data_IF_250963556476
#
_entry.id   IF_250963556476
#
_cell.length_a   1.000
_cell.length_b   1.000
_cell.length_c   1.000
_cell.angle_alpha   90.00
_cell.angle_beta   90.00
_cell.angle_gamma   90.00
#
_symmetry.space_group_name_H-M   'P 1'
#
loop_
_entity.id
_entity.type
_entity.pdbx_description
1 polymer ?
#
# COMPACT_ATOMS: atom_id res chain seq x y z
N UNK A 1 -5.53 32.84 3.32
CA UNK A 1 -6.09 31.66 2.17
C UNK A 1 -4.78 30.97 2.22
N UNK A 2 -4.68 29.35 2.21
CA UNK A 2 -3.92 28.38 2.07
C UNK A 2 -4.05 28.68 0.41
N UNK A 3 -2.67 28.54 0.08
CA UNK A 3 -1.98 28.34 -1.75
C UNK A 3 -2.21 26.87 -1.81
N UNK A 4 -2.90 26.27 -2.78
CA UNK A 4 -2.82 25.12 -3.21
C UNK A 4 -1.75 24.95 -4.03
N UNK A 5 -0.63 24.24 -3.22
CA UNK A 5 0.46 24.31 -4.01
C UNK A 5 0.06 22.67 -5.09
N UNK A 6 0.65 23.59 -6.18
CA UNK A 6 0.48 21.93 -7.64
C UNK A 6 1.72 20.89 -7.11
N UNK A 7 0.85 19.71 -7.01
CA UNK A 7 1.63 18.44 -6.73
C UNK A 7 2.05 18.10 -8.61
N UNK A 8 3.18 17.53 -9.11
CA UNK A 8 3.79 17.39 -9.88
C UNK A 8 4.12 15.64 -9.43
N UNK A 9 3.19 14.81 -10.19
CA UNK A 9 3.98 12.99 -10.38
C UNK A 9 5.63 13.36 -10.45
N UNK A 10 6.00 14.17 -11.29
CA UNK A 10 7.75 13.54 -11.95
C UNK A 10 8.43 13.88 -10.80
N UNK A 11 8.19 15.20 -10.16
CA UNK A 11 8.63 15.44 -8.71
C UNK A 11 9.07 14.00 -7.61
N UNK A 12 8.45 13.19 -7.66
CA UNK A 12 8.37 12.46 -6.81
C UNK A 12 8.93 10.69 -8.08
N UNK A 13 9.52 11.23 -9.02
CA UNK A 13 9.95 10.18 -9.30
C UNK A 13 11.57 9.69 -8.99
N UNK A 14 11.73 8.02 -8.96
CA UNK A 14 12.98 8.06 -8.75
C UNK A 14 13.04 6.59 -8.91
N UNK A 15 14.29 6.01 -9.51
CA UNK A 15 14.74 4.52 -9.89
C UNK A 15 14.28 3.55 -8.80
N UNK A 16 13.51 2.68 -8.80
CA UNK A 16 13.12 1.76 -7.94
C UNK A 16 13.59 0.30 -9.17
N UNK A 17 14.49 -0.06 -8.67
CA UNK A 17 15.18 -1.61 -8.88
C UNK A 17 14.21 -2.49 -8.44
N UNK A 18 13.96 -3.42 -9.32
CA UNK A 18 13.12 -4.70 -9.11
C UNK A 18 13.17 -5.44 -7.91
N UNK A 19 14.57 -5.47 -7.74
CA UNK A 19 15.27 -6.07 -6.36
C UNK A 19 14.87 -5.66 -5.07
N UNK A 20 14.07 -4.38 -5.30
CA UNK A 20 13.91 -3.64 -4.07
C UNK A 20 12.26 -3.79 -4.07
N UNK A 21 11.49 -4.33 -4.72
CA UNK A 21 10.01 -4.49 -4.95
C UNK A 21 9.82 -5.92 -4.45
N UNK A 22 9.09 -6.02 -2.86
CA UNK A 22 8.79 -7.68 -2.23
C UNK A 22 7.92 -8.25 -3.52
N UNK A 23 7.99 -9.37 -3.54
CA UNK A 23 7.45 -10.34 -4.84
C UNK A 23 5.78 -11.17 -3.79
N UNK A 24 6.32 -11.17 -2.62
CA UNK A 24 5.68 -12.11 -1.50
C UNK A 24 5.62 -11.19 -0.30
N UNK A 25 4.64 -11.19 0.44
CA UNK A 25 4.20 -10.99 1.91
C UNK A 25 5.18 -11.96 2.49
N UNK A 26 5.22 -11.25 4.11
CA UNK A 26 6.48 -12.33 4.79
C UNK A 26 4.99 -13.24 5.39
N UNK A 27 6.08 -14.32 5.94
CA UNK A 27 5.01 -15.27 6.18
C UNK A 27 4.68 -14.97 7.58
N UNK A 28 5.48 -14.15 8.34
CA UNK A 28 4.61 -13.54 9.68
C UNK A 28 4.65 -12.33 9.02
N UNK A 29 3.24 -11.31 9.22
CA UNK A 29 2.67 -10.09 8.60
C UNK A 29 3.46 -9.10 9.00
N UNK A 30 2.73 -9.23 10.85
CA UNK A 30 3.58 -8.20 11.45
C UNK A 30 5.46 -8.11 11.76
N UNK A 31 5.81 -8.79 11.21
CA UNK A 31 7.65 -8.34 10.60
C UNK A 31 8.14 -7.75 9.96
N UNK A 32 6.85 -7.35 9.13
CA UNK A 32 7.37 -6.47 7.91
C UNK A 32 7.75 -5.09 8.61
N UNK A 33 8.69 -4.27 7.64
CA UNK A 33 9.55 -3.46 8.12
C UNK A 33 8.63 -2.23 8.61
N UNK A 34 8.98 -1.62 9.45
CA UNK A 34 8.21 -0.26 10.02
C UNK A 34 9.31 0.99 9.96
N UNK A 35 8.70 2.25 8.77
CA UNK A 35 9.46 3.12 8.86
C UNK A 35 9.07 4.38 10.11
N UNK A 36 10.03 4.72 10.50
CA UNK A 36 9.30 5.41 11.61
C UNK A 36 9.79 7.53 11.46
N UNK A 37 9.27 7.95 11.32
CA UNK A 37 9.31 9.34 11.36
C UNK A 37 9.05 10.43 12.23
N UNK A 38 10.33 11.23 13.41
CA UNK A 38 9.72 11.20 14.56
C UNK A 38 10.51 12.80 14.59
N UNK A 39 10.17 13.87 14.78
CA UNK A 39 11.24 15.13 14.81
C UNK A 39 12.83 14.99 14.08
N UNK A 40 12.07 15.09 13.04
CA UNK A 40 13.31 15.23 11.84
C UNK A 40 14.18 14.38 12.01
N UNK A 41 13.86 12.69 12.85
CA UNK A 41 14.69 11.13 12.83
C UNK A 41 13.99 10.76 11.85
N UNK A 42 14.74 9.83 11.10
CA UNK A 42 13.96 8.49 10.39
C UNK A 42 15.05 7.24 10.96
N UNK A 43 14.21 6.54 11.39
CA UNK A 43 14.38 5.01 11.89
C UNK A 43 13.66 4.01 11.50
N UNK A 44 14.10 2.88 11.35
CA UNK A 44 13.54 1.69 11.13
C UNK A 44 13.18 0.60 12.38
N UNK A 45 12.12 -0.10 12.30
CA UNK A 45 11.51 -0.94 13.27
C UNK A 45 10.61 -1.88 12.61
N UNK A 46 10.10 -3.15 13.42
CA UNK A 46 9.27 -4.11 12.80
C UNK A 46 8.23 -3.46 13.13
N UNK A 47 6.70 -3.70 12.83
CA UNK A 47 5.55 -3.53 12.46
C UNK A 47 4.89 -4.08 14.11
N UNK A 48 5.78 -5.21 14.37
CA UNK A 48 4.81 -5.80 15.62
C UNK A 48 5.31 -5.00 17.02
N UNK A 49 6.49 -3.74 17.03
CA UNK A 49 6.42 -2.98 17.58
C UNK A 49 6.07 -2.11 17.68
N UNK A 50 4.85 -1.75 16.86
CA UNK A 50 4.06 -0.29 16.43
C UNK A 50 3.04 0.21 17.60
N UNK A 51 3.16 -0.39 18.79
CA UNK A 51 2.33 0.17 19.88
C UNK A 51 3.84 0.63 20.63
N UNK A 52 5.12 0.67 20.92
CA UNK A 52 5.85 1.61 21.62
C UNK A 52 6.36 3.27 20.92
N UNK A 53 5.66 2.97 19.61
CA UNK A 53 5.50 4.51 18.97
C UNK A 53 4.37 5.24 19.41
N UNK A 54 3.13 4.90 19.66
CA UNK A 54 2.13 5.22 20.32
C UNK A 54 1.75 5.67 21.53
N UNK A 55 1.14 6.90 21.72
CA UNK A 55 0.90 7.60 23.24
C UNK A 55 -0.34 6.70 23.52
N UNK A 56 -0.36 6.38 25.18
CA UNK A 56 -0.95 5.32 25.86
C UNK A 56 -2.23 6.25 25.95
N UNK A 57 -3.30 4.98 25.51
CA UNK A 57 -4.28 5.44 25.59
C UNK A 57 -4.81 5.69 24.09
N UNK A 58 -4.09 5.51 22.70
CA UNK A 58 -4.28 6.12 21.60
C UNK A 58 -5.61 5.12 21.25
N UNK A 59 -6.41 5.22 19.91
CA UNK A 59 -7.77 4.66 19.69
C UNK A 59 -6.94 4.68 17.80
N UNK A 60 -6.90 3.50 18.21
CA UNK A 60 -6.54 3.42 16.51
C UNK A 60 -7.54 2.56 15.56
N UNK A 61 -7.59 3.21 14.56
CA UNK A 61 -8.90 2.56 13.50
C UNK A 61 -7.97 2.41 12.26
N UNK A 62 -8.47 1.12 11.58
CA UNK A 62 -7.92 0.14 10.64
C UNK A 62 -9.08 -0.28 9.84
N UNK A 63 -8.47 0.14 8.81
CA UNK A 63 -10.00 -0.55 7.35
C UNK A 63 -9.63 -2.18 7.29
N UNK A 64 -11.06 -3.03 7.65
CA UNK A 64 -10.55 -4.02 7.46
C UNK A 64 -10.86 -4.99 6.70
N UNK A 65 -11.11 -3.83 5.55
CA UNK A 65 -12.08 -4.49 3.49
C UNK A 65 -11.01 -5.48 3.54
N UNK A 66 -11.83 -6.57 2.83
CA UNK A 66 -10.98 -7.50 2.12
C UNK A 66 -10.86 -7.48 0.71
N UNK A 67 -10.05 -7.33 0.74
CA UNK A 67 -9.54 -7.32 -1.47
C UNK A 67 -9.81 -8.71 -1.81
N UNK A 68 -11.28 -8.68 -2.82
CA UNK A 68 -11.30 -9.97 -3.61
C UNK A 68 -10.76 -9.65 -5.02
N UNK A 69 -11.25 -10.41 -5.66
CA UNK A 69 -10.53 -11.11 -7.52
C UNK A 69 -11.68 -10.35 -8.14
N UNK A 70 -11.58 -9.28 -8.01
CA UNK A 70 -12.68 -8.67 -9.13
C UNK A 70 -12.50 -8.58 -10.85
N UNK A 71 -10.68 -9.33 -11.09
CA UNK A 71 -10.74 -9.13 -12.71
C UNK A 71 -11.09 -10.73 -12.78
N UNK A 72 -11.98 -10.39 -14.45
CA UNK A 72 -11.73 -11.23 -14.86
C UNK A 72 -11.68 -11.45 -16.80
N UNK A 73 -10.90 -12.60 -16.83
CA UNK A 73 -10.60 -12.43 -18.42
C UNK A 73 -11.58 -13.26 -19.02
N UNK A 74 -11.61 -12.98 -20.68
CA UNK A 74 -12.48 -13.70 -21.53
C UNK A 74 -11.98 -13.58 -22.54
N UNK A 75 -11.98 -14.79 -23.66
CA UNK A 75 -11.10 -15.14 -25.06
C UNK A 75 -12.77 -14.39 -25.87
N UNK A 76 -12.90 -14.18 -26.85
CA UNK A 76 -13.79 -13.34 -28.05
C UNK A 76 -13.20 -14.78 -28.53
N UNK A 77 -14.58 -15.01 -29.78
CA UNK A 77 -14.25 -15.76 -30.98
C UNK A 77 -13.18 -15.71 -31.93
N UNK A 78 -12.77 -14.33 -31.81
CA UNK A 78 -11.80 -13.88 -32.95
C UNK A 78 -10.65 -14.24 -32.29
N UNK A 79 -10.22 -14.89 -30.59
CA UNK A 79 -8.86 -15.03 -29.73
C UNK A 79 -8.70 -13.51 -29.62
N UNK A 80 -9.34 -12.30 -29.45
CA UNK A 80 -8.99 -11.15 -28.51
C UNK A 80 -9.53 -11.36 -26.86
N UNK A 81 -8.69 -11.15 -25.98
CA UNK A 81 -9.01 -11.01 -24.85
C UNK A 81 -9.26 -9.87 -24.64
N UNK A 82 -10.48 -9.96 -23.49
CA UNK A 82 -11.31 -9.33 -22.80
C UNK A 82 -11.05 -9.32 -21.33
N UNK A 83 -10.62 -7.79 -20.84
CA UNK A 83 -10.54 -7.71 -19.18
C UNK A 83 -11.98 -7.07 -18.47
N UNK A 84 -12.39 -7.54 -17.71
CA UNK A 84 -13.75 -6.88 -16.96
C UNK A 84 -13.46 -7.45 -15.79
N UNK A 85 -13.62 -5.91 -14.97
CA UNK A 85 -13.64 -5.85 -13.75
C UNK A 85 -15.27 -5.62 -13.30
N UNK A 86 -14.50 -6.28 -12.05
CA UNK A 86 -16.06 -6.32 -11.07
C UNK A 86 -16.41 -4.88 -10.39
N UNK A 87 -16.84 -3.92 -10.26
CA UNK A 87 -16.90 -2.77 -9.38
C UNK A 87 -17.62 -2.54 -8.19
N UNK A 88 -19.02 -3.68 -8.58
CA UNK A 88 -19.25 -3.32 -7.12
C UNK A 88 -20.21 -4.85 -7.16
N UNK A 89 -20.54 -5.28 -5.76
CA UNK A 89 -20.87 -6.61 -5.54
C UNK A 89 -22.39 -6.43 -5.85
N UNK A 90 -22.71 -7.52 -6.62
CA UNK A 90 -24.38 -7.83 -6.86
C UNK A 90 -24.89 -8.35 -5.92
#
# INVERSE_FOLDING_TARGET
MMETKRIQIKDYNYDLPDDRIAKYPLENRDMSKLLVYRQGNITQDKFCNLSNYLPKGALMIFNNTKVIQARMFFRKETGAQIEIFLLEPV
#
